data_IF_973130583147
#
_entry.id   IF_973130583147
#
_cell.length_a   1.000
_cell.length_b   1.000
_cell.length_c   1.000
_cell.angle_alpha   90.00
_cell.angle_beta   90.00
_cell.angle_gamma   90.00
#
_symmetry.space_group_name_H-M   'P 1'
#
loop_
_entity.id
_entity.type
_entity.pdbx_description
1 polymer ?
#
# COMPACT_ATOMS: atom_id res chain seq x y z
N UNK A 1 14.37 -6.48 -19.37
CA UNK A 1 13.85 -5.39 -18.70
C UNK A 1 13.88 -4.27 -20.13
N UNK A 2 12.74 -3.35 -20.58
CA UNK A 2 13.29 -2.65 -20.79
C UNK A 2 13.67 -1.22 -20.14
N UNK A 3 14.00 -0.45 -21.00
CA UNK A 3 14.78 0.73 -20.53
C UNK A 3 13.76 1.90 -19.59
N UNK A 4 12.85 1.85 -20.29
CA UNK A 4 11.76 2.63 -19.67
C UNK A 4 11.26 2.27 -18.31
N UNK A 5 11.33 0.61 -17.60
CA UNK A 5 11.42 0.22 -17.01
C UNK A 5 12.35 0.46 -15.40
N UNK A 6 13.46 0.40 -15.96
CA UNK A 6 14.30 0.90 -15.20
C UNK A 6 14.45 1.98 -14.89
N UNK A 7 13.74 3.14 -15.98
CA UNK A 7 14.04 4.88 -15.33
C UNK A 7 12.43 5.07 -14.34
N UNK A 8 11.55 4.27 -14.69
CA UNK A 8 10.61 4.07 -13.54
C UNK A 8 10.69 3.78 -12.22
N UNK A 9 11.84 2.53 -12.04
CA UNK A 9 12.16 1.98 -10.71
C UNK A 9 12.93 2.93 -9.81
N UNK A 10 14.12 3.95 -10.82
CA UNK A 10 14.65 5.10 -10.65
C UNK A 10 14.47 6.01 -10.17
N UNK A 11 12.90 6.44 -10.65
CA UNK A 11 12.66 7.79 -10.40
C UNK A 11 11.49 7.12 -8.49
N UNK A 12 11.13 6.07 -8.99
CA UNK A 12 10.31 5.37 -8.04
C UNK A 12 11.22 5.74 -6.79
N UNK A 13 12.80 4.93 -6.88
CA UNK A 13 13.56 4.89 -5.43
C UNK A 13 14.27 6.33 -5.26
N UNK A 14 14.13 7.53 -6.17
CA UNK A 14 14.38 8.41 -5.86
C UNK A 14 13.65 9.41 -4.80
N UNK A 15 12.29 8.86 -5.25
CA UNK A 15 10.96 9.25 -4.62
C UNK A 15 11.23 8.90 -2.71
N UNK A 16 10.94 7.73 -2.71
CA UNK A 16 11.34 6.52 -2.27
C UNK A 16 12.45 7.28 -0.39
N UNK A 17 13.69 7.83 -1.41
CA UNK A 17 14.69 8.10 -0.54
C UNK A 17 14.80 9.76 -0.30
N UNK A 18 14.02 10.40 -1.14
CA UNK A 18 13.60 11.73 -0.94
C UNK A 18 12.54 11.44 0.57
N UNK A 19 11.74 11.10 0.33
CA UNK A 19 10.65 10.96 1.45
C UNK A 19 11.63 10.44 2.80
N UNK A 20 12.37 8.77 3.03
CA UNK A 20 13.15 8.73 4.23
C UNK A 20 14.14 10.04 4.41
N UNK A 21 14.68 10.89 3.38
CA UNK A 21 15.68 11.90 4.11
C UNK A 21 14.75 12.70 4.76
N UNK A 22 13.59 13.15 4.98
CA UNK A 22 12.56 13.70 5.95
C UNK A 22 13.39 14.11 7.56
N UNK A 23 13.56 14.30 7.93
CA UNK A 23 13.85 14.06 9.83
C UNK A 23 12.38 13.50 10.21
N UNK A 24 13.10 12.14 10.79
CA UNK A 24 11.90 11.65 11.57
C UNK A 24 11.63 12.64 12.38
N UNK A 25 10.01 13.34 11.98
CA UNK A 25 9.51 13.86 13.34
C UNK A 25 9.50 12.90 14.14
N UNK A 26 9.89 12.99 15.42
CA UNK A 26 9.71 11.97 16.46
C UNK A 26 8.28 11.62 16.62
N UNK A 27 7.01 11.83 15.54
CA UNK A 27 5.62 11.56 15.84
C UNK A 27 5.55 10.03 17.31
N UNK A 28 5.29 11.08 18.65
CA UNK A 28 5.17 10.24 19.68
C UNK A 28 3.59 9.39 19.07
N UNK A 29 3.67 8.20 18.62
CA UNK A 29 2.65 7.77 19.05
C UNK A 29 2.22 7.28 20.66
N UNK A 30 0.69 7.93 20.60
CA UNK A 30 0.25 7.34 21.60
C UNK A 30 0.29 5.35 22.35
N UNK A 31 0.22 5.04 23.48
CA UNK A 31 0.17 3.68 23.74
C UNK A 31 -0.64 2.65 22.90
N UNK A 32 -1.66 3.74 22.70
CA UNK A 32 -2.88 2.95 22.28
C UNK A 32 -2.76 2.48 20.57
N UNK A 33 -2.14 3.70 19.98
CA UNK A 33 -1.77 3.68 18.24
C UNK A 33 -0.76 2.74 18.11
N UNK A 34 0.44 2.45 19.53
CA UNK A 34 1.47 1.85 19.04
C UNK A 34 0.91 0.39 19.49
N UNK A 35 -0.14 -0.35 20.16
CA UNK A 35 -0.63 -1.60 20.37
C UNK A 35 -1.40 -1.89 18.88
N UNK A 36 -2.52 -0.86 18.45
CA UNK A 36 -3.62 -1.18 17.43
C UNK A 36 -2.26 -1.77 16.31
N UNK A 37 -1.05 -0.81 16.36
CA UNK A 37 -0.24 -0.74 14.99
C UNK A 37 0.42 -2.52 15.03
N UNK A 38 0.94 -2.79 16.19
CA UNK A 38 1.22 -4.19 16.25
C UNK A 38 0.23 -5.14 16.18
N UNK A 39 -0.58 -5.19 16.75
CA UNK A 39 -1.79 -5.90 16.25
C UNK A 39 -2.20 -6.45 14.63
N UNK A 40 -2.24 -4.79 13.89
CA UNK A 40 -2.10 -4.95 12.57
C UNK A 40 -1.30 -5.61 11.68
N UNK A 41 -0.17 -5.48 12.40
CA UNK A 41 1.04 -6.22 11.79
C UNK A 41 1.41 -7.47 12.11
N UNK A 42 0.21 -8.30 13.35
CA UNK A 42 0.22 -9.26 13.62
C UNK A 42 -0.70 -9.72 12.58
N UNK A 43 -2.17 -9.05 12.33
CA UNK A 43 -2.89 -9.94 11.06
C UNK A 43 -2.12 -9.47 9.88
N UNK A 44 -1.44 -8.92 9.53
CA UNK A 44 -1.03 -8.83 8.09
C UNK A 44 0.15 -9.50 7.64
N UNK A 45 1.12 -10.15 9.16
CA UNK A 45 1.59 -11.58 8.80
C UNK A 45 0.87 -12.46 8.66
N UNK A 46 0.22 -13.19 9.54
CA UNK A 46 -0.96 -13.87 9.44
C UNK A 46 -1.12 -14.04 7.62
N UNK A 47 -1.76 -13.22 7.33
CA UNK A 47 -2.13 -12.95 6.34
C UNK A 47 -1.10 -13.58 4.70
N UNK A 48 -0.18 -13.03 5.09
CA UNK A 48 1.17 -13.38 3.90
C UNK A 48 1.38 -14.84 4.12
N UNK A 49 1.41 -15.13 5.39
CA UNK A 49 1.63 -16.31 5.50
C UNK A 49 0.52 -17.63 5.36
N UNK A 50 -0.79 -17.07 4.85
CA UNK A 50 -1.45 -18.22 4.75
C UNK A 50 -1.47 -17.92 3.09
N UNK A 51 -1.42 -16.92 2.84
CA UNK A 51 -1.54 -16.75 1.19
C UNK A 51 -0.45 -17.07 0.89
N UNK A 52 1.11 -17.35 1.18
CA UNK A 52 2.00 -18.06 0.90
C UNK A 52 2.22 -19.82 0.94
N UNK A 53 1.23 -20.15 1.92
CA UNK A 53 0.98 -21.45 2.29
C UNK A 53 -0.02 -21.96 1.15
N UNK A 54 -1.12 -21.06 0.64
CA UNK A 54 -1.85 -21.32 -0.44
C UNK A 54 -1.48 -21.17 -1.71
N UNK A 55 -0.40 -20.45 -2.01
CA UNK A 55 0.35 -20.32 -3.55
C UNK A 55 1.14 -21.24 -3.68
N UNK A 56 1.81 -21.53 -2.57
CA UNK A 56 2.95 -22.75 -2.93
C UNK A 56 2.42 -24.11 -2.95
N UNK A 57 1.01 -24.52 -2.26
CA UNK A 57 0.17 -25.09 -2.51
C UNK A 57 -0.15 -25.96 -3.80
N UNK A 58 -0.35 -24.62 -4.52
CA UNK A 58 -1.42 -24.30 -6.00
C UNK A 58 0.05 -24.51 -7.00
N UNK A 59 1.55 -24.02 -6.75
CA UNK A 59 2.07 -24.31 -7.39
C UNK A 59 3.29 -25.64 -7.43
N UNK A 60 2.87 -26.34 -6.33
CA UNK A 60 3.59 -27.52 -6.25
C UNK A 60 3.13 -28.75 -6.46
N UNK A 61 2.01 -28.65 -5.63
CA UNK A 61 0.65 -29.63 -5.46
C UNK A 61 -0.44 -29.81 -6.70
N UNK A 62 -0.75 -28.53 -7.43
CA UNK A 62 -1.42 -28.71 -8.33
C UNK A 62 -0.66 -27.93 -9.89
N UNK A 63 0.47 -27.91 -9.86
CA UNK A 63 1.46 -27.51 -11.37
C UNK A 63 0.93 -26.13 -11.75
N UNK A 64 0.28 -25.46 -11.30
CA UNK A 64 -0.17 -24.53 -11.68
C UNK A 64 1.55 -23.55 -12.06
N UNK A 65 1.29 -22.81 -13.25
CA UNK A 65 2.52 -22.23 -13.66
C UNK A 65 1.99 -21.07 -13.33
N UNK A 66 2.44 -20.07 -12.28
CA UNK A 66 2.40 -19.23 -11.83
C UNK A 66 3.82 -18.25 -12.02
N UNK A 67 3.57 -16.90 -12.40
CA UNK A 67 4.82 -16.48 -12.25
C UNK A 67 5.33 -15.93 -11.20
N UNK A 68 6.75 -16.20 -10.50
CA UNK A 68 7.76 -16.08 -9.57
C UNK A 68 7.47 -15.23 -8.77
N UNK A 69 7.33 -13.47 -9.75
CA UNK A 69 6.54 -12.31 -9.13
C UNK A 69 5.47 -12.32 -8.24
N UNK A 70 4.44 -13.26 -8.57
CA UNK A 70 3.12 -13.56 -7.65
C UNK A 70 3.41 -14.25 -6.25
N UNK A 71 4.74 -15.33 -6.09
CA UNK A 71 4.87 -15.24 -5.88
C UNK A 71 5.33 -14.57 -4.27
N UNK A 72 6.22 -13.82 -4.17
CA UNK A 72 6.48 -12.57 -3.97
C UNK A 72 5.65 -11.17 -3.10
N UNK A 73 5.05 -10.91 -4.49
CA UNK A 73 4.17 -9.76 -4.52
C UNK A 73 2.80 -9.94 -4.04
N UNK A 74 2.16 -10.61 -4.55
CA UNK A 74 1.04 -10.79 -3.58
C UNK A 74 0.32 -11.15 -2.38
N UNK A 75 1.41 -11.70 -1.72
CA UNK A 75 1.28 -11.92 0.00
C UNK A 75 1.52 -10.31 0.45
N UNK A 76 2.97 -10.40 -0.12
CA UNK A 76 3.41 -8.99 0.60
C UNK A 76 2.61 -7.42 0.25
N UNK A 77 1.63 -7.08 -0.58
CA UNK A 77 0.93 -6.74 -1.42
C UNK A 77 -0.26 -6.76 -0.82
N UNK A 78 -0.91 -7.96 -0.27
CA UNK A 78 -2.10 -7.95 0.46
C UNK A 78 -2.19 -7.77 1.77
N UNK A 79 -1.08 -8.20 2.28
CA UNK A 79 -0.40 -8.09 3.80
C UNK A 79 -0.55 -6.44 4.01
N UNK A 80 0.30 -5.50 3.29
CA UNK A 80 0.00 -4.27 3.37
C UNK A 80 -1.35 -3.73 3.17
N UNK A 81 -2.35 -3.99 2.31
CA UNK A 81 -3.54 -4.21 2.46
C UNK A 81 -3.97 -4.01 3.88
N UNK A 82 -4.32 -5.12 4.27
CA UNK A 82 -5.05 -5.75 5.20
C UNK A 82 -4.59 -5.04 6.92
N UNK A 83 -3.32 -4.40 6.61
CA UNK A 83 -2.65 -3.38 7.86
C UNK A 83 -2.82 -1.99 7.81
N UNK A 84 -3.55 -1.92 6.54
CA UNK A 84 -3.66 -0.60 6.54
C UNK A 84 -5.33 -0.89 6.61
N UNK A 85 -6.41 -1.23 6.37
CA UNK A 85 -7.35 -1.77 6.38
C UNK A 85 -7.63 -1.45 7.85
N UNK A 86 -6.70 -2.52 8.50
CA UNK A 86 -6.77 -2.95 10.23
C UNK A 86 -6.47 -1.30 10.63
N UNK A 87 -6.01 -0.61 10.64
CA UNK A 87 -4.93 0.38 11.39
C UNK A 87 -6.31 1.83 11.30
N UNK A 88 -6.77 1.84 10.08
CA UNK A 88 -7.89 2.05 9.76
C UNK A 88 -9.23 2.10 10.28
N UNK A 89 -9.47 0.63 10.57
CA UNK A 89 -11.03 0.52 11.09
C UNK A 89 -10.27 1.00 12.86
N UNK A 90 -9.53 1.30 13.22
CA UNK A 90 -8.83 1.17 14.55
C UNK A 90 -8.61 2.39 14.74
N UNK A 91 -9.12 3.36 14.04
CA UNK A 91 -8.56 5.08 13.94
C UNK A 91 -7.11 5.35 14.26
N UNK A 92 -6.30 4.24 14.09
CA UNK A 92 -5.05 4.47 13.92
C UNK A 92 -4.40 5.27 12.49
N UNK A 93 -4.18 6.71 12.41
CA UNK A 93 -3.91 6.68 11.10
C UNK A 93 -1.87 7.41 11.23
N UNK A 94 -1.53 7.28 10.38
CA UNK A 94 0.12 7.50 10.64
C UNK A 94 0.14 8.53 11.30
N UNK A 95 1.39 8.92 11.73
CA UNK A 95 1.85 10.14 12.51
C UNK A 95 1.93 11.36 11.33
N UNK A 96 0.38 12.07 11.42
CA UNK A 96 0.08 13.18 10.65
C UNK A 96 0.75 14.34 10.98
N UNK A 97 1.51 14.97 10.29
CA UNK A 97 1.85 16.34 10.40
C UNK A 97 1.61 16.99 8.75
N UNK A 98 0.40 17.53 9.34
CA UNK A 98 -0.72 18.75 7.99
C UNK A 98 0.11 18.43 6.88
N UNK A 99 1.44 19.90 7.49
CA UNK A 99 2.01 20.49 6.57
C UNK A 99 3.05 19.24 5.85
N UNK A 100 3.19 18.61 6.06
CA UNK A 100 4.67 17.75 5.44
C UNK A 100 4.48 16.53 4.99
N UNK A 101 2.92 16.02 4.95
CA UNK A 101 2.18 14.78 4.64
C UNK A 101 1.33 14.73 3.30
N UNK A 102 0.86 16.12 3.60
CA UNK A 102 -0.27 16.21 2.62
C UNK A 102 0.16 16.16 0.80
N UNK A 103 1.12 16.26 0.80
CA UNK A 103 2.32 15.82 -0.96
C UNK A 103 2.01 14.85 -0.48
N UNK A 104 2.45 14.34 -0.04
CA UNK A 104 2.88 12.78 -0.02
C UNK A 104 1.65 12.05 -0.16
N UNK A 105 0.86 12.30 0.66
CA UNK A 105 -0.72 11.99 0.53
C UNK A 105 -1.54 11.63 -1.30
N UNK A 106 -1.13 13.13 -1.81
CA UNK A 106 -1.72 13.28 -2.98
C UNK A 106 -1.34 12.90 -4.18
N UNK A 107 0.02 12.43 -4.13
CA UNK A 107 1.46 12.12 -4.58
C UNK A 107 0.97 10.73 -4.53
N UNK A 108 0.64 9.86 -3.35
CA UNK A 108 -0.07 8.27 -3.60
C UNK A 108 -1.01 7.76 -4.05
N UNK A 109 -1.87 8.63 -3.34
CA UNK A 109 -2.99 8.66 -4.24
C UNK A 109 -3.16 8.78 -5.74
N UNK A 110 -2.70 9.71 -6.59
CA UNK A 110 -2.36 9.72 -7.71
C UNK A 110 -1.69 8.61 -8.48
N UNK A 111 -0.51 8.36 -7.62
CA UNK A 111 0.17 6.94 -8.18
C UNK A 111 -0.74 5.64 -7.94
N UNK A 112 -1.16 5.46 -7.47
CA UNK A 112 -2.25 4.28 -6.94
C UNK A 112 -3.71 4.39 -7.48
N UNK A 113 -3.63 5.40 -8.29
CA UNK A 113 -5.13 5.93 -8.98
C UNK A 113 -4.54 5.22 -10.66
N UNK A 114 -3.94 5.63 -11.06
CA UNK A 114 -3.20 5.83 -12.12
C UNK A 114 -2.65 4.25 -12.69
N UNK A 115 -1.97 3.51 -11.70
CA UNK A 115 -2.12 2.38 -11.34
C UNK A 115 -3.05 1.33 -11.53
N UNK A 116 -4.51 1.33 -10.78
CA UNK A 116 -6.08 0.90 -10.97
C UNK A 116 -6.05 1.09 -12.44
N UNK A 117 -6.11 2.18 -12.93
CA UNK A 117 -6.75 2.43 -14.15
C UNK A 117 -6.02 1.45 -15.63
N UNK A 118 -4.76 1.57 -15.34
CA UNK A 118 -3.93 1.25 -16.34
C UNK A 118 -4.35 -0.38 -15.66
N UNK A 119 -3.69 -0.98 -14.83
CA UNK A 119 -4.15 -2.64 -14.27
C UNK A 119 -6.13 -3.07 -15.11
N UNK A 120 -6.74 -2.20 -14.77
CA UNK A 120 -7.42 -2.82 -14.71
C UNK A 120 -8.26 -2.60 -16.72
N UNK A 121 -7.96 -1.71 -17.25
CA UNK A 121 -7.77 -1.53 -18.62
C UNK A 121 -6.83 -3.30 -19.22
N UNK A 122 -6.21 -3.05 -18.51
CA UNK A 122 -5.01 -4.37 -19.01
C UNK A 122 -5.99 -5.49 -18.98
N UNK A 123 -6.52 -5.81 -17.68
CA UNK A 123 -7.49 -6.58 -17.56
C UNK A 123 -8.66 -7.06 -18.16
N UNK A 124 -9.22 -6.10 -18.77
CA UNK A 124 -10.57 -5.83 -19.55
C UNK A 124 -10.12 -6.23 -21.04
N UNK A 125 -9.16 -5.66 -21.51
CA UNK A 125 -8.37 -5.50 -22.74
C UNK A 125 -7.79 -6.83 -22.90
N UNK A 126 -7.02 -7.44 -22.44
CA UNK A 126 -6.45 -8.56 -22.47
C UNK A 126 -6.38 -9.83 -20.98
N UNK A 127 -7.41 -10.66 -21.04
CA UNK A 127 -7.90 -11.42 -19.93
C UNK A 127 -7.16 -12.63 -19.84
N UNK A 128 -6.71 -13.15 -21.10
CA UNK A 128 -5.95 -13.83 -21.05
C UNK A 128 -4.56 -14.07 -19.99
N UNK A 129 -4.16 -12.69 -20.21
CA UNK A 129 -2.80 -12.95 -19.53
C UNK A 129 -2.96 -11.62 -18.61
N UNK A 130 -4.75 -12.11 -17.42
CA UNK A 130 -4.57 -11.22 -16.14
C UNK A 130 -3.66 -11.45 -15.31
N UNK A 131 -2.57 -12.62 -15.19
CA UNK A 131 -2.24 -12.79 -14.06
C UNK A 131 -0.63 -11.25 -14.61
N UNK A 132 -0.25 -11.00 -15.44
CA UNK A 132 0.52 -9.71 -16.00
C UNK A 132 -0.36 -8.51 -15.50
N UNK A 133 -1.65 -8.20 -14.61
CA UNK A 133 -2.23 -7.20 -14.35
C UNK A 133 -2.67 -7.36 -13.02
N UNK A 134 -2.90 -8.36 -11.93
CA UNK A 134 -2.78 -8.33 -10.67
C UNK A 134 -2.10 -8.05 -9.32
N UNK A 135 -0.76 -7.77 -9.57
CA UNK A 135 0.35 -7.41 -8.88
C UNK A 135 0.46 -6.04 -9.16
N UNK A 136 -0.02 -5.30 -10.43
CA UNK A 136 -0.59 -3.33 -10.07
C UNK A 136 -1.44 -3.32 -9.82
N UNK A 137 -2.95 -4.06 -9.72
CA UNK A 137 -4.19 -4.27 -9.16
C UNK A 137 -3.60 -3.81 -7.96
N UNK A 138 -2.83 -4.68 -7.34
CA UNK A 138 -3.01 -4.81 -5.84
C UNK A 138 -1.98 -4.19 -5.07
N UNK A 139 -0.49 -3.54 -5.96
CA UNK A 139 -0.35 -2.40 -6.41
C UNK A 139 -1.00 -0.83 -5.36
N UNK A 140 -1.67 -0.18 -6.51
CA UNK A 140 -2.65 0.51 -6.59
C UNK A 140 -3.64 0.57 -5.57
N UNK A 141 -4.00 -0.75 -5.29
CA UNK A 141 -5.07 -0.70 -3.67
C UNK A 141 -4.24 -0.62 -2.85
N UNK A 142 -2.86 -0.43 -2.49
CA UNK A 142 -1.88 -0.44 -1.13
C UNK A 142 -1.39 0.73 -1.37
N UNK A 143 -1.83 1.90 -2.27
CA UNK A 143 -1.03 3.06 -2.40
C UNK A 143 -2.46 4.04 -2.19
N UNK A 144 -3.70 3.55 -2.87
CA UNK A 144 -5.10 4.41 -2.49
C UNK A 144 -5.84 4.09 -1.12
N UNK A 145 -5.30 2.52 -0.46
CA UNK A 145 -5.96 2.76 1.26
C UNK A 145 -5.16 3.63 1.99
N UNK A 146 -4.10 3.31 2.00
CA UNK A 146 -3.35 4.28 3.07
C UNK A 146 -3.52 6.08 2.80
N UNK A 147 -3.58 6.32 1.40
CA UNK A 147 -3.34 7.45 1.28
C UNK A 147 -5.02 8.29 0.70
N UNK A 148 -6.12 7.31 1.01
CA UNK A 148 -7.48 7.85 1.25
C UNK A 148 -8.02 8.01 2.79
N UNK A 149 -6.60 7.42 3.91
CA UNK A 149 -6.98 7.70 4.83
C UNK A 149 -6.49 8.76 5.33
N UNK A 150 -4.93 9.02 5.00
CA UNK A 150 -4.17 10.01 5.24
C UNK A 150 -5.22 11.65 5.30
N UNK A 151 -5.66 10.91 3.75
CA UNK A 151 -6.70 12.14 3.55
C UNK A 151 -8.03 12.41 4.41
N UNK A 152 -8.37 11.17 4.82
CA UNK A 152 -9.76 11.59 5.64
C UNK A 152 -8.79 12.19 7.07
N UNK A 153 -7.89 11.91 7.48
CA UNK A 153 -7.61 12.58 8.93
C UNK A 153 -7.41 13.95 8.61
N UNK A 154 -6.28 14.24 7.28
CA UNK A 154 -6.33 15.86 6.87
C UNK A 154 -7.67 16.15 6.63
N UNK A 155 -8.82 15.74 6.84
CA UNK A 155 -9.88 16.45 6.71
C UNK A 155 -11.07 16.49 8.39
N UNK A 156 -10.06 15.49 9.09
CA UNK A 156 -10.76 15.38 10.20
C UNK A 156 -9.87 16.90 11.31
N UNK A 157 -8.68 16.10 11.18
CA UNK A 157 -7.43 17.51 11.97
C UNK A 157 -7.99 19.23 11.65
N UNK A 158 -8.18 19.43 10.33
CA UNK A 158 -9.14 21.01 9.96
C UNK A 158 -10.46 21.05 10.21
N UNK A 159 -10.98 20.15 10.33
CA UNK A 159 -12.71 20.58 11.36
C UNK A 159 -12.14 20.74 12.99
N UNK A 160 -11.31 19.75 13.57
CA UNK A 160 -11.05 20.26 14.89
C UNK A 160 -10.27 21.64 15.09
N UNK A 161 -9.62 22.06 14.02
CA UNK A 161 -8.62 23.17 14.19
C UNK A 161 -9.48 24.33 14.37
N UNK A 162 -10.71 24.67 13.58
CA UNK A 162 -11.86 25.42 13.37
C UNK A 162 -12.98 25.30 14.12
N UNK A 163 -13.25 24.59 14.68
CA UNK A 163 -14.36 24.43 16.02
C UNK A 163 -13.34 25.02 17.19
N UNK A 164 -12.22 25.38 17.48
CA UNK A 164 -11.44 25.56 18.68
C UNK A 164 -11.29 27.01 18.10
N UNK A 165 -11.42 27.62 17.08
CA UNK A 165 -11.19 29.31 17.05
C UNK A 165 -12.36 29.69 17.00
#
# INVERSE_FOLDING_TARGET
>A
MSSLTIIFIVIFLLIIFLMLKGQPSKVKYDERQTIIRNQGFKYAFGTIAIIDLVLFFLTDYLNLKIKPVFLLMVPLLTGLIIFSIYTVAKGVSHGFNEKKNKPATIITLTLGIIELIFAIIGIVGNSNNWQNFVVPVLLGLSLVIPGFTDLLQLRNDKKTNKAEK
#
